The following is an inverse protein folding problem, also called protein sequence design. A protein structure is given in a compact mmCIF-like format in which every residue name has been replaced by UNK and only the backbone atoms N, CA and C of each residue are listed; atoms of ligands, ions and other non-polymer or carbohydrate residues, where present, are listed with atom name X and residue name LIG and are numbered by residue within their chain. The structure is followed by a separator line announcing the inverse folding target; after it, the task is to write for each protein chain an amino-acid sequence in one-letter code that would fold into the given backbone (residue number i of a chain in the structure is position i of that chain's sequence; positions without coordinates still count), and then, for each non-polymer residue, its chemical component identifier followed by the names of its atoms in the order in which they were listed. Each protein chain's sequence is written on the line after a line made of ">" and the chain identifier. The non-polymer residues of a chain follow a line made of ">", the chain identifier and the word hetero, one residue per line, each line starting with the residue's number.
data_IF_675897930422
#
_entry.id   IF_675897930422
#
_cell.length_a   1.000
_cell.length_b   1.000
_cell.length_c   1.000
_cell.angle_alpha   90.00
_cell.angle_beta   90.00
_cell.angle_gamma   90.00
#
_symmetry.space_group_name_H-M   'P 1'
#
loop_
_entity.id
_entity.type
_entity.pdbx_description
1 polymer ?
#
# COMPACT_ATOMS: atom_id res chain seq x y z
N UNK A 1 30.52 0.22 -2.80
CA UNK A 1 30.21 0.34 -1.31
C UNK A 1 30.64 -0.46 -0.28
N UNK A 2 31.38 0.19 0.69
CA UNK A 2 32.14 -0.95 1.47
C UNK A 2 31.18 -1.25 2.39
N UNK A 3 31.67 -2.12 3.40
CA UNK A 3 30.87 -2.75 4.29
C UNK A 3 30.44 -1.60 5.68
N UNK A 4 31.23 -0.84 5.88
CA UNK A 4 30.75 0.48 6.97
C UNK A 4 29.48 1.00 5.78
N UNK A 5 29.42 1.51 5.01
CA UNK A 5 28.35 2.57 4.36
C UNK A 5 27.21 1.50 4.02
N UNK A 6 27.26 0.05 4.00
CA UNK A 6 25.95 -0.69 3.84
C UNK A 6 25.37 -1.13 5.22
N UNK A 7 26.38 -0.78 6.65
CA UNK A 7 26.08 -1.10 8.00
C UNK A 7 24.95 0.06 7.86
N UNK A 8 25.73 1.25 7.48
CA UNK A 8 24.84 2.84 7.78
C UNK A 8 23.50 2.87 7.36
N UNK A 9 23.55 2.14 6.06
CA UNK A 9 22.16 2.26 4.82
C UNK A 9 21.19 1.57 5.63
N UNK A 10 21.76 0.31 5.75
CA UNK A 10 20.79 -0.38 6.81
C UNK A 10 20.32 -0.07 8.08
N UNK A 11 20.87 0.88 9.19
CA UNK A 11 20.55 1.26 10.12
C UNK A 11 19.79 2.68 9.78
N UNK A 12 19.95 3.29 8.81
CA UNK A 12 18.66 4.26 8.26
C UNK A 12 17.56 3.95 8.04
N UNK A 13 17.20 2.43 7.01
CA UNK A 13 16.16 2.43 6.69
C UNK A 13 15.70 1.46 7.63
N UNK A 14 16.16 1.03 8.24
CA UNK A 14 16.09 0.57 10.11
C UNK A 14 14.56 1.43 10.97
N UNK A 15 15.77 2.77 11.25
CA UNK A 15 14.93 3.67 11.65
C UNK A 15 13.78 4.79 11.14
N UNK A 16 14.11 4.56 9.58
CA UNK A 16 12.97 5.18 8.90
C UNK A 16 11.59 4.42 8.75
N UNK A 17 11.67 2.97 8.92
CA UNK A 17 10.56 2.09 9.51
C UNK A 17 10.34 2.32 10.78
N UNK A 18 10.49 3.00 11.71
CA UNK A 18 10.67 2.51 12.91
C UNK A 18 11.02 1.21 13.87
N UNK A 19 12.07 1.05 13.32
CA UNK A 19 12.83 -0.32 14.29
C UNK A 19 14.05 -0.20 14.74
N UNK A 20 13.98 0.78 15.07
CA UNK A 20 15.14 1.14 16.29
C UNK A 20 15.52 0.43 17.28
N UNK A 21 16.90 -0.01 17.63
CA UNK A 21 16.21 -1.36 18.89
C UNK A 21 16.48 -2.32 18.20
N UNK A 22 15.51 -2.64 17.42
CA UNK A 22 15.40 -4.42 16.76
C UNK A 22 16.59 -4.86 15.96
N UNK A 23 17.64 -3.86 15.27
CA UNK A 23 18.44 -4.33 14.46
C UNK A 23 19.04 -5.72 14.42
N UNK A 24 18.66 -6.40 15.27
CA UNK A 24 19.33 -7.90 15.99
C UNK A 24 18.27 -9.04 16.43
N UNK A 25 17.22 -8.29 16.41
CA UNK A 25 16.38 -9.26 16.16
C UNK A 25 16.07 -10.37 14.91
N UNK A 26 15.59 -11.61 15.37
CA UNK A 26 15.16 -12.74 14.43
C UNK A 26 13.90 -12.59 14.04
N UNK A 27 13.14 -13.40 13.13
CA UNK A 27 12.02 -12.61 12.56
C UNK A 27 11.16 -12.93 13.05
N UNK A 28 11.37 -14.50 13.63
CA UNK A 28 10.33 -15.17 14.54
C UNK A 28 9.98 -14.07 16.25
N UNK A 29 11.10 -12.91 16.51
CA UNK A 29 10.47 -12.35 17.84
C UNK A 29 10.00 -11.13 17.28
N UNK A 30 9.90 -10.82 16.34
CA UNK A 30 8.66 -9.34 15.39
C UNK A 30 7.43 -9.96 15.41
N UNK A 31 6.57 -8.45 15.93
CA UNK A 31 5.11 -8.90 15.68
C UNK A 31 5.32 -8.89 13.85
N UNK A 32 3.43 -8.68 13.54
CA UNK A 32 3.64 -8.74 11.93
C UNK A 32 3.41 -7.67 11.43
N UNK A 33 3.43 -6.64 11.99
CA UNK A 33 3.24 -5.54 11.40
C UNK A 33 5.13 -4.76 11.50
N UNK A 34 5.75 -5.66 12.49
CA UNK A 34 7.40 -5.60 12.78
C UNK A 34 7.73 -5.86 11.38
N UNK A 35 7.45 -7.29 11.06
CA UNK A 35 7.60 -8.01 9.76
C UNK A 35 7.40 -7.22 8.39
N UNK A 36 6.85 -6.64 8.49
CA UNK A 36 5.95 -6.07 7.25
C UNK A 36 7.14 -4.82 7.25
N UNK A 37 7.53 -4.05 8.22
CA UNK A 37 8.26 -2.96 8.11
C UNK A 37 9.50 -3.45 7.57
N UNK A 38 10.10 -4.01 8.18
CA UNK A 38 11.05 -4.92 7.46
C UNK A 38 11.14 -5.15 6.01
N UNK A 39 10.13 -6.15 5.85
CA UNK A 39 9.73 -6.15 4.04
C UNK A 39 9.85 -4.70 3.16
N UNK A 40 9.32 -3.83 3.58
CA UNK A 40 9.61 -1.92 2.93
C UNK A 40 10.58 -2.05 3.16
N UNK A 41 11.47 -1.65 4.18
CA UNK A 41 13.26 -1.43 4.36
C UNK A 41 13.99 -2.39 3.54
N UNK A 42 13.51 -3.18 3.51
CA UNK A 42 14.44 -4.72 2.00
C UNK A 42 14.03 -4.15 0.97
N UNK A 43 13.04 -3.91 0.58
CA UNK A 43 12.70 -3.56 -0.84
C UNK A 43 13.07 -2.27 -1.40
N UNK A 44 13.38 -1.21 -0.56
CA UNK A 44 13.81 0.03 -0.32
C UNK A 44 15.73 0.36 -0.17
N UNK A 45 16.11 -0.16 0.17
CA UNK A 45 17.56 -0.21 0.15
C UNK A 45 18.29 -0.48 -0.54
N UNK A 46 17.51 -1.03 -1.43
CA UNK A 46 18.34 -1.41 -3.05
C UNK A 46 17.76 0.30 -3.77
N UNK A 47 17.11 0.94 -4.02
CA UNK A 47 16.70 1.92 -4.08
C UNK A 47 15.84 2.23 -5.39
N UNK A 48 15.38 1.24 -5.92
CA UNK A 48 14.44 0.65 -7.15
C UNK A 48 13.68 1.46 -7.45
N UNK A 49 13.36 1.57 -9.04
CA UNK A 49 12.99 2.66 -9.75
C UNK A 49 11.17 2.22 -9.84
N UNK A 50 11.15 1.38 -9.37
CA UNK A 50 9.92 0.87 -8.81
C UNK A 50 9.47 -0.58 -8.06
N UNK A 51 8.61 -0.07 -6.95
CA UNK A 51 8.26 -0.94 -6.09
C UNK A 51 7.17 -1.76 -6.16
N UNK A 52 7.13 -2.81 -6.25
CA UNK A 52 5.79 -3.97 -6.64
C UNK A 52 5.14 -4.53 -5.48
N UNK A 53 4.17 -3.52 -4.99
CA UNK A 53 3.12 -4.29 -3.15
C UNK A 53 1.91 -5.23 -4.16
N UNK A 54 1.75 -6.44 -3.49
CA UNK A 54 0.58 -7.72 -3.76
C UNK A 54 -0.14 -7.50 -2.65
N UNK A 55 -1.18 -6.74 -1.88
CA UNK A 55 -1.81 -7.04 -1.03
C UNK A 55 -1.05 -6.86 0.72
N UNK A 56 -0.12 -6.22 0.59
CA UNK A 56 1.12 -5.89 1.50
C UNK A 56 0.19 -5.99 2.95
N UNK A 57 -0.66 -5.40 3.22
CA UNK A 57 -1.00 -4.95 4.64
C UNK A 57 -2.61 -6.38 5.12
N UNK A 58 -2.93 -7.05 4.03
CA UNK A 58 -3.96 -8.13 4.02
C UNK A 58 -4.44 -8.70 5.46
N UNK A 59 -2.83 -9.32 5.70
CA UNK A 59 -3.43 -10.27 7.04
C UNK A 59 -2.95 -9.33 8.15
N UNK A 60 -3.02 -7.87 8.24
CA UNK A 60 -2.27 -7.15 9.34
C UNK A 60 -4.60 -6.45 9.93
N UNK A 61 -4.45 -6.66 11.38
CA UNK A 61 -5.60 -5.70 12.22
C UNK A 61 -5.95 -4.32 11.44
N UNK A 62 -7.18 -3.63 11.55
CA UNK A 62 -7.46 -2.58 10.78
C UNK A 62 -6.40 -1.23 11.80
N UNK A 63 -6.05 -1.67 12.68
CA UNK A 63 -5.29 -0.45 13.48
C UNK A 63 -3.62 -0.45 12.56
N UNK A 64 -3.34 -1.59 13.21
CA UNK A 64 -1.84 -2.01 12.23
C UNK A 64 -1.86 -1.39 11.09
N UNK A 65 -2.92 -1.76 10.28
CA UNK A 65 -3.30 -1.45 8.96
C UNK A 65 -2.75 0.00 8.54
N UNK A 66 -4.05 0.83 9.36
CA UNK A 66 -3.71 2.04 9.11
C UNK A 66 -2.11 2.79 9.67
N UNK A 67 -1.79 2.58 10.59
CA UNK A 67 -0.41 2.86 10.62
C UNK A 67 0.97 2.39 9.61
N UNK A 68 0.30 1.41 9.30
CA UNK A 68 1.04 0.89 8.09
C UNK A 68 1.16 1.87 6.94
N UNK A 69 0.06 2.04 6.68
CA UNK A 69 -0.39 2.95 5.30
C UNK A 69 0.39 4.24 5.73
N UNK A 70 -0.14 5.22 6.78
CA UNK A 70 0.91 6.30 7.01
C UNK A 70 2.28 6.08 7.18
N UNK A 71 2.31 5.12 6.86
CA UNK A 71 4.55 4.46 7.16
C UNK A 71 4.71 4.60 6.03
N UNK A 72 4.33 3.87 4.87
CA UNK A 72 4.34 3.39 3.66
C UNK A 72 4.51 5.25 2.75
N UNK A 73 3.21 5.78 3.15
CA UNK A 73 3.21 7.64 2.57
C UNK A 73 4.16 8.29 2.74
N UNK A 74 4.83 8.50 4.27
CA UNK A 74 5.54 8.90 4.80
C UNK A 74 7.41 8.37 4.50
N UNK A 75 7.54 7.15 4.18
CA UNK A 75 8.47 6.91 3.42
C UNK A 75 8.97 6.88 1.93
N UNK A 76 7.34 7.11 1.02
CA UNK A 76 7.40 7.12 -0.19
C UNK A 76 7.30 8.48 -0.47
N UNK A 77 6.97 9.52 0.54
CA UNK A 77 7.28 11.13 0.26
C UNK A 77 8.87 11.23 0.43
N UNK A 78 9.69 10.60 1.27
CA UNK A 78 11.14 11.07 1.36
C UNK A 78 11.93 10.40 0.13
N UNK A 79 11.27 9.26 -0.43
CA UNK A 79 12.21 8.08 -1.76
C UNK A 79 11.66 8.68 -2.89
N UNK A 80 10.09 9.11 -3.42
CA UNK A 80 9.88 8.94 -4.60
C UNK A 80 9.71 8.30 -5.67
N UNK A 81 9.83 6.92 -4.87
CA UNK A 81 9.50 5.64 -5.91
C UNK A 81 8.44 5.82 -6.94
N UNK A 82 8.54 4.81 -7.84
CA UNK A 82 6.79 4.45 -8.71
C UNK A 82 6.90 3.28 -7.85
N UNK A 83 5.24 2.93 -7.19
CA UNK A 83 4.37 2.33 -6.77
C UNK A 83 3.31 1.63 -7.33
N UNK A 84 3.70 0.10 -7.59
CA UNK A 84 2.28 -0.89 -8.25
C UNK A 84 1.83 -1.59 -7.13
N UNK A 85 0.84 -0.84 -6.57
CA UNK A 85 -0.03 -1.36 -5.19
C UNK A 85 -1.28 -2.31 -5.79
N UNK A 86 -1.30 -3.36 -5.32
CA UNK A 86 -2.26 -4.32 -5.71
C UNK A 86 -3.17 -4.60 -4.57
N UNK A 87 -4.31 -4.45 -4.24
CA UNK A 87 -4.99 -4.69 -2.81
C UNK A 87 -6.70 -4.57 -3.20
N UNK A 88 -7.15 -5.45 -3.08
CA UNK A 88 -8.93 -5.86 -2.49
C UNK A 88 -9.42 -4.76 -2.00
N UNK A 89 -8.82 -3.69 -1.17
CA UNK A 89 -9.71 -2.74 -0.31
C UNK A 89 -9.54 -1.50 -0.90
N UNK A 90 -10.80 -0.31 -1.05
CA UNK A 90 -11.09 0.63 -1.72
C UNK A 90 -10.43 1.71 -0.99
N UNK A 91 -10.47 1.41 0.29
CA UNK A 91 -10.19 2.73 0.94
C UNK A 91 -8.27 2.56 1.00
N UNK A 92 -8.28 1.44 0.92
CA UNK A 92 -6.85 1.70 0.92
C UNK A 92 -5.90 1.94 -0.17
N UNK A 93 -6.58 1.62 -1.66
CA UNK A 93 -6.07 2.04 -2.86
C UNK A 93 -6.19 3.69 -3.02
N UNK A 94 -7.94 4.19 -2.31
CA UNK A 94 -7.83 6.00 -2.21
C UNK A 94 -6.92 6.33 -1.57
N UNK A 95 -6.91 5.63 -0.37
CA UNK A 95 -5.81 6.33 0.47
C UNK A 95 -4.36 6.99 0.40
N UNK A 96 -3.51 5.69 -0.58
CA UNK A 96 -2.23 5.51 -1.09
C UNK A 96 -2.09 6.82 -2.73
N UNK A 97 -2.97 5.76 -3.33
CA UNK A 97 -2.45 5.92 -4.85
C UNK A 97 -3.03 7.10 -5.41
N UNK A 98 -1.89 7.36 -6.44
CA UNK A 98 -2.22 8.54 -7.23
C UNK A 98 -3.18 8.45 -8.48
N UNK A 99 -3.43 7.19 -8.85
CA UNK A 99 -4.36 6.60 -9.53
C UNK A 99 -4.61 5.26 -9.41
N UNK A 100 -5.55 4.94 -9.49
CA UNK A 100 -6.61 4.02 -9.42
C UNK A 100 -7.23 2.86 -10.49
N UNK A 101 -6.65 1.92 -10.72
CA UNK A 101 -7.24 1.06 -11.86
C UNK A 101 -8.11 0.01 -11.09
N UNK A 102 -9.15 0.20 -11.92
CA UNK A 102 -10.24 -1.39 -11.66
C UNK A 102 -10.17 -1.69 -12.37
N UNK A 103 -10.36 -3.19 -12.40
CA UNK A 103 -10.22 -4.28 -13.18
C UNK A 103 -11.22 -5.02 -13.06
N UNK A 104 -11.47 -5.50 -14.61
CA UNK A 104 -12.96 -6.14 -14.75
C UNK A 104 -12.30 -7.37 -14.83
N UNK A 105 -13.40 -8.49 -14.46
CA UNK A 105 -13.09 -9.61 -14.12
C UNK A 105 -13.80 -10.45 -15.72
N UNK A 106 -12.83 -11.52 -15.95
CA UNK A 106 -13.43 -12.71 -16.88
C UNK A 106 -13.96 -12.10 -18.21
N UNK A 107 -13.15 -11.94 -19.17
CA UNK A 107 -11.44 -11.66 -18.97
C UNK A 107 -11.28 -10.38 -18.34
N UNK A 108 -9.45 -10.86 -17.21
CA UNK A 108 -9.27 -9.78 -16.60
C UNK A 108 -8.42 -8.64 -17.70
N UNK A 109 -9.71 -7.06 -17.01
CA UNK A 109 -8.98 -6.27 -18.54
C UNK A 109 -9.33 -4.88 -17.73
N UNK A 110 -9.16 -3.66 -18.02
CA UNK A 110 -8.75 -2.21 -17.90
C UNK A 110 -10.59 -2.03 -17.64
N UNK A 111 -11.19 -1.62 -16.79
CA UNK A 111 -12.68 -1.33 -16.48
C UNK A 111 -12.77 0.34 -16.19
N UNK A 112 -11.72 0.73 -15.51
CA UNK A 112 -11.48 2.07 -15.41
C UNK A 112 -10.44 2.34 -14.67
N UNK A 113 -10.13 3.85 -14.73
CA UNK A 113 -9.17 4.47 -14.64
C UNK A 113 -9.52 5.55 -13.90
N UNK A 114 -9.03 6.02 -12.45
CA UNK A 114 -9.88 7.43 -11.42
C UNK A 114 -8.02 8.06 -11.20
N UNK A 115 -8.32 9.09 -11.68
CA UNK A 115 -7.12 10.01 -10.72
C UNK A 115 -7.35 10.47 -9.45
N UNK A 116 -6.74 10.34 -8.28
CA UNK A 116 -7.30 10.73 -6.99
C UNK A 116 -6.70 12.55 -6.81
N UNK A 117 -7.35 13.14 -6.74
CA UNK A 117 -7.08 14.72 -6.65
C UNK A 117 -6.95 14.76 -5.19
N UNK A 118 -6.88 13.72 -4.13
CA UNK A 118 -6.96 14.18 -2.84
C UNK A 118 -5.17 14.37 -2.64
N UNK A 119 -5.36 16.06 -1.88
CA UNK A 119 -3.25 16.72 -1.27
C UNK A 119 -2.92 15.96 -0.42
N UNK A 120 -1.69 15.74 -0.82
CA UNK A 120 -0.42 15.42 -0.02
C UNK A 120 -0.08 16.31 0.84
N UNK A 121 0.39 15.73 2.19
CA UNK A 121 0.54 14.93 2.58
C UNK A 121 -0.61 14.33 3.10
N UNK A 122 -1.18 13.07 2.85
CA UNK A 122 -2.12 12.26 3.49
C UNK A 122 -2.00 11.79 4.65
N UNK A 123 -2.65 12.44 5.38
CA UNK A 123 -3.28 11.95 6.84
C UNK A 123 -4.55 10.74 6.77
N UNK A 124 -4.64 10.01 7.88
CA UNK A 124 -5.13 8.78 8.12
C UNK A 124 -6.93 9.95 8.09
N UNK A 125 -7.06 11.31 8.91
CA UNK A 125 -8.38 11.71 9.02
C UNK A 125 -9.10 12.01 7.67
N UNK A 126 -8.31 12.36 6.61
CA UNK A 126 -8.60 12.31 4.96
C UNK A 126 -9.74 11.07 4.41
N UNK A 127 -9.98 9.86 5.53
CA UNK A 127 -10.87 8.91 4.75
C UNK A 127 -12.63 9.33 5.04
N UNK A 128 -12.65 10.14 6.19
CA UNK A 128 -13.88 10.73 6.65
C UNK A 128 -14.47 11.75 5.78
N UNK A 129 -13.65 12.46 4.50
CA UNK A 129 -14.04 13.24 3.87
C UNK A 129 -15.19 13.44 2.89
N UNK A 130 -15.74 14.12 2.04
CA UNK A 130 -16.76 13.87 1.22
C UNK A 130 -16.17 13.60 -0.39
N UNK A 131 -14.77 14.05 -0.46
CA UNK A 131 -14.12 13.88 -1.54
C UNK A 131 -13.78 12.57 -1.75
N UNK A 132 -13.18 11.81 -0.20
CA UNK A 132 -13.07 10.40 -0.54
C UNK A 132 -13.81 9.69 -0.22
N UNK A 133 -15.31 10.11 0.46
CA UNK A 133 -16.26 8.93 0.10
C UNK A 133 -17.09 9.26 -1.02
N UNK A 134 -16.54 10.07 -1.91
CA UNK A 134 -17.03 10.16 -3.77
C UNK A 134 -16.08 9.46 -4.28
N UNK A 135 -14.90 9.18 -4.23
CA UNK A 135 -14.05 8.36 -4.94
C UNK A 135 -14.70 6.99 -4.57
N UNK A 136 -14.64 6.38 -3.32
CA UNK A 136 -15.19 5.30 -2.23
C UNK A 136 -16.41 4.95 -2.90
N UNK A 137 -17.71 5.75 -3.43
CA UNK A 137 -18.75 5.19 -3.93
C UNK A 137 -18.48 4.88 -5.63
N UNK A 138 -18.26 5.53 -6.03
CA UNK A 138 -17.47 5.35 -7.39
C UNK A 138 -16.97 3.76 -7.84
N UNK A 139 -15.76 3.78 -7.21
CA UNK A 139 -14.98 2.89 -7.12
C UNK A 139 -16.18 1.13 -6.73
N UNK A 140 -16.59 1.67 -5.72
CA UNK A 140 -17.45 0.07 -5.03
C UNK A 140 -19.10 -0.06 -6.38
N UNK A 141 -19.74 1.40 -6.60
CA UNK A 141 -20.14 0.87 -8.29
C UNK A 141 -19.77 -0.08 -9.05
N UNK A 142 -18.56 0.49 -9.49
CA UNK A 142 -17.86 -0.10 -10.53
C UNK A 142 -17.40 -1.81 -10.26
N UNK A 143 -16.88 -1.88 -9.16
CA UNK A 143 -16.79 -3.52 -8.63
C UNK A 143 -18.01 -4.54 -8.41
N UNK A 144 -19.15 -3.54 -7.96
CA UNK A 144 -20.48 -4.12 -7.76
C UNK A 144 -21.02 -4.60 -9.24
N UNK A 145 -21.06 -3.65 -10.40
CA UNK A 145 -21.05 -4.09 -11.52
C UNK A 145 -20.47 -5.55 -11.90
N UNK A 146 -19.02 -5.22 -11.72
CA UNK A 146 -18.33 -6.38 -12.51
C UNK A 146 -18.90 -7.98 -11.64
N UNK A 147 -18.98 -7.95 -10.08
CA UNK A 147 -19.88 -8.77 -9.61
C UNK A 147 -20.94 -9.44 -9.88
N UNK A 148 -21.68 -8.41 -10.20
CA UNK A 148 -23.07 -9.03 -10.37
C UNK A 148 -22.87 -9.37 -11.82
N UNK A 149 -22.13 -9.09 -12.99
CA UNK A 149 -21.54 -10.31 -14.28
C UNK A 149 -21.32 -11.23 -13.70
N UNK A 150 -20.12 -11.49 -12.94
CA UNK A 150 -19.78 -12.75 -13.19
C UNK A 150 -20.82 -14.02 -12.44
N UNK A 151 -21.41 -13.38 -11.27
CA UNK A 151 -22.51 -14.22 -11.06
C UNK A 151 -23.55 -13.96 -11.69
N UNK A 152 -23.95 -13.70 -13.11
CA UNK A 152 -24.81 -14.00 -13.88
C UNK A 152 -24.53 -15.14 -15.16
N UNK A 153 -22.94 -14.80 -15.06
CA UNK A 153 -22.37 -16.04 -16.11
C UNK A 153 -22.17 -17.28 -15.85
N UNK A 154 -22.07 -17.43 -14.04
CA UNK A 154 -22.12 -18.55 -13.24
C UNK A 154 -23.35 -19.36 -13.00
N UNK A 155 -24.50 -18.90 -13.34
CA UNK A 155 -25.68 -18.91 -13.36
C UNK A 155 -26.15 -19.53 -14.92
N UNK A 156 -25.54 -19.37 -15.56
CA UNK A 156 -26.28 -19.80 -17.48
C UNK A 156 -25.30 -21.37 -17.27
#
# INVERSE_FOLDING_TARGET
>A
MGKAEKADLVRQFIAEVGLAGFEKAYPRQLSGGMRQRVAIARALVYKPSLLLMDEPFGALDAQTRGMMQELLLKVWEDHKVTVLFVTHDVEEAIFLADRVVVLASRPGRLKRELKIELERPRRYDIVTSPEFSTYKRDILADIREETLKVMALDRG
#
